data_IF_393083984347
#
_entry.id   IF_393083984347
#
_cell.length_a   1.000
_cell.length_b   1.000
_cell.length_c   1.000
_cell.angle_alpha   90.00
_cell.angle_beta   90.00
_cell.angle_gamma   90.00
#
_symmetry.space_group_name_H-M   'P 1'
#
loop_
_entity.id
_entity.type
_entity.pdbx_description
1 polymer ?
#
# COMPACT_ATOMS: atom_id res chain seq x y z
N UNK A 1 21.67 -2.78 1.48
CA UNK A 1 20.70 -3.19 0.96
C UNK A 1 19.32 -3.10 1.12
N UNK A 2 18.61 -2.59 0.58
CA UNK A 2 17.31 -1.84 1.35
C UNK A 2 16.00 -2.97 1.52
N UNK A 3 15.17 -2.69 3.02
CA UNK A 3 14.61 -3.81 3.00
C UNK A 3 13.64 -3.93 2.38
N UNK A 4 13.01 -5.15 1.37
CA UNK A 4 12.18 -5.34 0.79
C UNK A 4 11.06 -5.68 1.35
N UNK A 5 10.14 -5.22 1.05
CA UNK A 5 8.79 -5.56 1.65
C UNK A 5 8.02 -6.18 0.28
N UNK A 6 7.25 -5.89 -0.42
CA UNK A 6 6.52 -6.20 -1.62
C UNK A 6 7.72 -6.42 -3.04
N UNK A 7 7.12 -7.72 -3.60
CA UNK A 7 7.57 -8.10 -4.84
C UNK A 7 6.50 -8.19 -5.98
N UNK A 8 6.64 -8.25 -7.12
CA UNK A 8 5.95 -8.57 -8.48
C UNK A 8 6.23 -9.36 -9.18
N UNK A 9 6.16 -10.79 -8.34
CA UNK A 9 6.86 -12.13 -9.33
C UNK A 9 5.99 -12.63 -9.72
N UNK A 10 6.23 -13.16 -11.18
CA UNK A 10 4.86 -13.77 -12.19
C UNK A 10 4.89 -15.70 -11.31
N UNK A 11 3.40 -15.31 -11.38
CA UNK A 11 2.97 -16.38 -10.44
C UNK A 11 2.03 -17.14 -11.72
N UNK A 12 2.03 -18.55 -11.25
CA UNK A 12 1.30 -19.91 -12.39
C UNK A 12 -0.56 -19.22 -12.82
N UNK A 13 -0.98 -18.79 -11.98
CA UNK A 13 -2.14 -17.93 -12.02
C UNK A 13 -1.98 -17.39 -13.31
N UNK A 14 -0.85 -16.25 -13.07
CA UNK A 14 -0.66 -15.34 -14.71
C UNK A 14 -0.23 -16.14 -15.64
N UNK A 15 0.10 -17.51 -15.95
CA UNK A 15 0.67 -18.22 -17.23
C UNK A 15 -1.29 -18.45 -17.95
N UNK A 16 -2.32 -18.34 -17.50
CA UNK A 16 -3.23 -18.61 -18.16
C UNK A 16 -4.04 -16.93 -18.26
N UNK A 17 -3.80 -16.05 -17.65
CA UNK A 17 -3.79 -14.83 -17.93
C UNK A 17 -3.97 -13.87 -19.46
N UNK A 18 -4.54 -13.14 -20.08
CA UNK A 18 -5.04 -12.36 -20.71
C UNK A 18 -3.50 -11.31 -20.27
N UNK A 19 -3.16 -10.94 -21.86
CA UNK A 19 -1.99 -9.69 -21.53
C UNK A 19 -2.46 -8.42 -20.83
N UNK A 20 -3.50 -8.13 -20.97
CA UNK A 20 -4.07 -7.28 -20.31
C UNK A 20 -4.28 -7.80 -18.87
N UNK A 21 -4.77 -8.20 -18.39
CA UNK A 21 -5.04 -8.82 -17.03
C UNK A 21 -3.74 -9.29 -16.49
N UNK A 22 -2.52 -9.49 -16.77
CA UNK A 22 -1.21 -9.34 -16.52
C UNK A 22 -0.22 -8.21 -16.32
N UNK A 23 -0.96 -7.31 -17.07
CA UNK A 23 -0.40 -5.70 -17.25
C UNK A 23 -1.03 -4.84 -15.68
N UNK A 24 -2.25 -5.92 -15.29
CA UNK A 24 -2.73 -4.56 -14.64
C UNK A 24 -2.43 -5.50 -13.16
N UNK A 25 -1.89 -6.63 -13.19
CA UNK A 25 -1.39 -6.73 -11.99
C UNK A 25 -0.28 -6.56 -11.93
N UNK A 26 0.77 -6.04 -12.87
CA UNK A 26 2.45 -5.69 -12.40
C UNK A 26 2.24 -4.50 -12.59
N UNK A 27 0.92 -3.58 -12.26
CA UNK A 27 0.99 -2.35 -12.23
C UNK A 27 1.13 -2.04 -10.61
N UNK A 28 0.41 -3.45 -10.14
CA UNK A 28 0.44 -2.90 -8.18
C UNK A 28 2.02 -3.16 -7.91
N UNK A 29 2.05 -2.79 -6.71
CA UNK A 29 3.43 -2.89 -5.48
C UNK A 29 3.47 -4.33 -5.17
N UNK A 30 2.83 -5.31 -5.99
CA UNK A 30 2.90 -6.68 -5.70
C UNK A 30 2.48 -7.26 -4.43
N UNK A 31 2.96 -8.38 -3.99
CA UNK A 31 3.10 -9.68 -2.77
C UNK A 31 4.08 -9.04 -2.06
N UNK A 32 3.76 -9.37 -0.69
CA UNK A 32 4.71 -9.39 -0.12
C UNK A 32 6.19 -10.24 0.15
N UNK A 33 7.02 -10.32 0.10
CA UNK A 33 8.02 -10.98 0.34
C UNK A 33 7.83 -12.29 1.72
N UNK A 34 8.02 -13.50 1.22
CA UNK A 34 8.38 -14.78 2.69
C UNK A 34 8.88 -13.77 3.98
N UNK A 35 8.53 -14.47 4.97
CA UNK A 35 8.91 -13.20 5.93
C UNK A 35 7.80 -12.18 6.57
N UNK A 36 7.76 -11.41 5.53
CA UNK A 36 6.88 -10.39 6.09
C UNK A 36 5.47 -10.86 5.62
N UNK A 37 4.95 -9.80 6.90
CA UNK A 37 3.33 -10.14 6.97
C UNK A 37 3.01 -8.48 6.51
N UNK A 38 1.71 -8.16 6.31
CA UNK A 38 1.30 -6.75 5.73
C UNK A 38 -0.92 -7.16 5.68
N UNK A 39 -1.00 -6.08 6.90
CA UNK A 39 -2.29 -5.70 7.36
C UNK A 39 -2.93 -4.59 6.59
N UNK A 40 -4.00 -4.08 6.72
CA UNK A 40 -4.62 -3.28 6.57
C UNK A 40 -5.62 -2.88 7.85
N UNK A 41 -5.46 -1.56 8.22
CA UNK A 41 -6.49 -1.27 9.72
C UNK A 41 -6.89 -0.23 9.34
N UNK A 42 -8.79 0.54 10.24
CA UNK A 42 -8.75 1.45 10.23
C UNK A 42 -8.43 2.26 10.83
N UNK A 43 -9.03 3.25 11.47
CA UNK A 43 -8.28 4.84 12.30
C UNK A 43 -8.41 4.26 14.17
N UNK A 44 -9.26 3.13 14.09
CA UNK A 44 -9.66 2.66 15.23
C UNK A 44 -8.47 1.03 15.62
N UNK A 45 -7.32 0.87 14.44
CA UNK A 45 -6.53 0.03 14.30
C UNK A 45 -7.54 -1.38 14.47
N UNK A 46 -8.39 -1.60 14.12
CA UNK A 46 -9.47 -2.91 13.69
C UNK A 46 -9.02 -3.38 12.34
N UNK A 47 -8.61 -4.75 12.11
CA UNK A 47 -7.76 -4.85 10.78
C UNK A 47 -9.02 -5.03 9.78
N UNK A 48 -9.07 -4.67 8.51
CA UNK A 48 -9.76 -4.78 7.70
C UNK A 48 -9.62 -5.98 6.64
N UNK A 49 -10.63 -6.46 5.91
CA UNK A 49 -10.58 -7.65 4.99
C UNK A 49 -9.60 -7.15 3.41
N UNK A 50 -9.05 -8.13 3.33
CA UNK A 50 -8.06 -8.23 1.43
C UNK A 50 -9.01 -8.69 0.99
N UNK A 51 -9.98 -7.45 0.45
CA UNK A 51 -11.09 -7.58 -0.76
C UNK A 51 -10.43 -6.96 -1.67
N UNK A 52 -9.48 -6.56 -1.97
CA UNK A 52 -9.03 -5.19 -2.72
C UNK A 52 -10.03 -4.24 -2.78
N UNK A 53 -10.90 -3.96 -2.16
CA UNK A 53 -11.89 -2.57 -2.09
C UNK A 53 -11.46 -1.91 -0.82
N UNK A 54 -11.59 -2.25 0.27
CA UNK A 54 -11.20 -1.78 1.45
C UNK A 54 -9.74 -1.52 1.94
N UNK A 55 -9.94 0.16 2.07
CA UNK A 55 -8.99 0.98 2.26
C UNK A 55 -8.28 1.11 3.60
N UNK A 56 -7.24 1.04 4.23
CA UNK A 56 -6.72 1.42 5.56
C UNK A 56 -5.35 1.99 5.48
N UNK A 57 -4.59 2.12 6.93
CA UNK A 57 -3.31 2.27 7.02
C UNK A 57 -2.84 1.08 6.84
N UNK A 58 -1.75 0.92 6.13
CA UNK A 58 -0.78 -0.43 6.15
C UNK A 58 0.45 -0.65 7.06
N UNK A 59 -0.06 -1.26 7.60
CA UNK A 59 0.90 -2.21 8.48
C UNK A 59 1.97 -3.50 8.48
N UNK A 60 3.14 -3.42 8.32
CA UNK A 60 3.90 -4.48 7.96
C UNK A 60 4.80 -4.40 9.46
N UNK A 61 4.97 -6.16 9.09
CA UNK A 61 5.85 -6.99 10.31
C UNK A 61 6.90 -7.85 9.45
N UNK A 62 7.89 -8.12 9.99
CA UNK A 62 9.25 -9.33 9.84
C UNK A 62 10.23 -9.49 10.32
N UNK A 63 11.23 -9.90 9.77
CA UNK A 63 12.30 -10.24 10.68
C UNK A 63 13.62 -9.10 10.18
N UNK A 64 12.66 -8.13 8.78
CA UNK A 64 13.98 -7.25 8.42
C UNK A 64 12.88 -5.86 8.55
N UNK A 65 12.18 -5.49 9.13
CA UNK A 65 11.06 -4.27 9.36
C UNK A 65 11.62 -3.48 10.70
N UNK A 66 11.90 -2.70 10.58
CA UNK A 66 12.80 -2.12 12.12
C UNK A 66 11.90 -1.63 13.11
N UNK A 67 12.47 -1.64 13.80
CA UNK A 67 11.44 -2.01 15.83
C UNK A 67 11.79 -0.56 16.13
N UNK A 68 12.68 -0.49 15.99
CA UNK A 68 13.45 1.37 16.33
C UNK A 68 13.92 2.32 15.61
N UNK A 69 13.67 3.68 15.53
CA UNK A 69 14.70 4.57 14.69
C UNK A 69 15.77 4.62 16.16
N UNK A 70 17.18 5.01 15.06
CA UNK A 70 18.40 5.41 15.86
C UNK A 70 18.15 6.43 16.67
N UNK A 71 18.78 6.36 17.75
CA UNK A 71 18.45 7.39 18.84
C UNK A 71 17.10 7.46 19.00
N UNK A 72 16.23 6.85 18.63
CA UNK A 72 15.09 7.24 19.32
C UNK A 72 14.86 6.56 21.07
N UNK A 73 13.79 6.94 22.24
CA UNK A 73 13.71 6.24 22.82
C UNK A 73 12.51 5.29 22.83
N UNK A 74 11.80 5.81 22.36
CA UNK A 74 10.30 5.15 21.73
C UNK A 74 10.79 3.53 20.75
N UNK A 75 9.91 2.87 20.47
CA UNK A 75 9.45 1.67 19.52
C UNK A 75 8.88 2.38 18.01
N UNK A 76 9.16 2.11 17.36
CA UNK A 76 8.10 2.34 16.27
C UNK A 76 7.25 1.76 15.78
N UNK A 77 7.08 0.31 16.58
CA UNK A 77 5.81 -0.44 15.90
C UNK A 77 4.85 -0.40 17.23
N UNK A 78 3.91 -1.02 16.94
CA UNK A 78 3.10 -1.66 18.12
C UNK A 78 3.45 -2.27 19.25
N UNK A 79 2.60 -2.86 20.10
CA UNK A 79 2.79 -4.05 21.20
C UNK A 79 3.23 -5.48 20.47
N UNK A 80 2.44 -5.38 19.69
CA UNK A 80 2.18 -6.55 18.49
C UNK A 80 3.33 -6.68 17.25
N UNK A 81 4.45 -5.71 17.21
CA UNK A 81 5.41 -5.43 16.35
C UNK A 81 5.06 -5.47 15.13
N UNK A 82 4.13 -4.57 14.66
CA UNK A 82 3.49 -4.14 13.40
C UNK A 82 3.86 -2.59 13.44
N UNK A 83 4.80 -1.94 12.27
CA UNK A 83 5.49 -0.53 11.76
C UNK A 83 4.17 -0.33 10.72
N UNK A 84 3.60 1.31 11.09
CA UNK A 84 2.89 2.08 10.60
C UNK A 84 3.61 2.47 9.50
N UNK A 85 3.25 2.39 8.28
CA UNK A 85 4.71 2.45 6.99
C UNK A 85 3.53 4.13 6.47
N UNK A 86 2.42 4.69 7.43
CA UNK A 86 1.78 6.12 6.70
C UNK A 86 1.72 5.98 5.36
N UNK A 87 1.20 4.98 5.01
CA UNK A 87 0.64 4.95 3.51
C UNK A 87 -1.03 4.13 3.80
N UNK A 88 -2.00 4.58 3.02
CA UNK A 88 -3.35 3.97 3.09
C UNK A 88 -2.91 3.18 1.82
N UNK A 89 -3.90 2.19 1.79
CA UNK A 89 -3.50 1.29 1.12
C UNK A 89 -4.52 0.09 0.57
N UNK A 90 -5.02 -0.88 -0.61
CA UNK A 90 -5.35 -2.07 -0.22
C UNK A 90 -4.76 -3.00 -0.20
N UNK A 91 -5.40 -4.49 0.10
CA UNK A 91 -4.74 -5.59 0.28
C UNK A 91 -5.86 -6.78 -0.95
N UNK A 92 -5.83 -7.17 -1.88
CA UNK A 92 -6.63 -8.05 -2.98
C UNK A 92 -6.33 -9.55 -2.08
N UNK A 93 -7.73 -10.19 -2.26
CA UNK A 93 -7.35 -12.03 -1.56
C UNK A 93 -6.18 -12.43 -2.38
N UNK A 94 -5.94 -12.02 -3.52
CA UNK A 94 -4.06 -13.28 -3.57
C UNK A 94 -3.09 -12.28 -3.03
N UNK A 95 -3.38 -11.53 -2.19
CA UNK A 95 -2.17 -10.53 -1.69
C UNK A 95 -1.68 -9.41 -2.01
N UNK A 96 -1.62 -8.96 -3.34
CA UNK A 96 -1.09 -8.00 -4.35
C UNK A 96 -1.53 -6.91 -3.24
N UNK A 97 -0.37 -5.95 -2.65
CA UNK A 97 -1.21 -4.63 -2.61
C UNK A 97 -0.94 -3.51 -3.03
N UNK A 98 -1.82 -2.67 -3.18
CA UNK A 98 -1.89 -1.27 -3.95
C UNK A 98 -2.08 -0.26 -2.85
N UNK A 99 -1.15 0.60 -3.24
CA UNK A 99 -0.72 1.78 -2.13
C UNK A 99 -1.66 2.92 -3.49
N UNK A 100 -2.90 3.59 -2.31
CA UNK A 100 -3.86 4.59 -2.54
C UNK A 100 -3.12 6.21 -2.55
N UNK A 101 -2.76 6.34 -0.99
CA UNK A 101 -2.32 7.80 -0.75
C UNK A 101 -1.37 7.24 0.51
N UNK A 102 -0.78 8.75 1.27
CA UNK A 102 -0.27 8.68 2.01
C UNK A 102 -1.44 8.89 2.45
N UNK A 103 -1.11 8.34 4.40
CA UNK A 103 -2.36 9.28 5.33
C UNK A 103 -2.48 10.29 6.36
N UNK A 104 -1.38 11.01 5.50
CA UNK A 104 -1.67 12.60 5.63
C UNK A 104 -1.69 13.14 4.53
N UNK A 105 -2.20 13.11 3.16
CA UNK A 105 -2.56 13.98 2.34
C UNK A 105 -3.22 13.26 1.54
N UNK A 106 -4.25 12.22 2.46
CA UNK A 106 -5.67 11.66 1.73
C UNK A 106 -6.79 12.62 2.81
N UNK A 107 -8.23 13.31 1.70
CA UNK A 107 -8.75 13.94 1.78
C UNK A 107 -10.12 12.69 1.63
N UNK A 108 -10.87 13.32 3.58
CA UNK A 108 -11.94 12.47 3.61
C UNK A 108 -13.41 13.04 3.92
N UNK A 109 -14.07 12.81 2.98
CA UNK A 109 -15.54 13.22 2.52
C UNK A 109 -16.54 12.97 2.59
N UNK A 110 -16.99 13.05 3.91
CA UNK A 110 -18.41 11.97 3.78
C UNK A 110 -18.49 10.79 4.42
N UNK A 111 -17.25 10.25 4.89
CA UNK A 111 -16.77 9.08 5.07
C UNK A 111 -15.89 7.99 3.89
N UNK A 112 -16.21 8.93 3.05
CA UNK A 112 -14.97 8.07 1.85
C UNK A 112 -13.91 8.67 1.67
N UNK A 113 -13.05 7.86 1.18
CA UNK A 113 -11.09 8.07 1.32
C UNK A 113 -11.06 8.52 -0.29
N UNK A 114 -10.71 9.74 0.04
CA UNK A 114 -10.44 9.85 -1.99
C UNK A 114 -8.98 9.92 -2.19
N UNK A 115 -8.59 9.15 -3.27
CA UNK A 115 -7.29 9.45 -3.48
C UNK A 115 -6.78 10.51 -4.22
N UNK A 116 -5.71 11.04 -3.61
CA UNK A 116 -4.84 12.14 -4.59
C UNK A 116 -4.09 11.82 -5.31
N UNK A 117 -3.30 10.75 -5.09
CA UNK A 117 -2.69 10.01 -6.49
C UNK A 117 -3.67 9.19 -7.38
N UNK A 118 -4.97 8.89 -7.24
CA UNK A 118 -5.34 8.42 -8.37
C UNK A 118 -6.11 9.49 -9.16
N UNK A 119 -6.24 10.86 -8.58
CA UNK A 119 -6.56 12.00 -9.37
C UNK A 119 -5.39 12.72 -10.17
N UNK A 120 -3.89 12.20 -9.61
CA UNK A 120 -2.68 12.54 -9.85
C UNK A 120 -2.45 12.12 -11.36
N UNK A 121 -2.55 10.78 -11.34
CA UNK A 121 -1.94 9.46 -12.34
C UNK A 121 -3.43 9.88 -13.20
N UNK A 122 -4.41 9.72 -13.21
CA UNK A 122 -5.63 10.69 -14.12
C UNK A 122 -5.27 11.99 -14.92
N UNK A 123 -4.22 12.66 -13.90
CA UNK A 123 -4.65 14.17 -14.89
C UNK A 123 -3.18 14.19 -15.57
N UNK A 124 -1.99 13.13 -15.37
CA UNK A 124 -0.89 13.11 -15.87
C UNK A 124 -1.15 12.37 -17.49
N UNK A 125 -1.89 11.80 -17.57
CA UNK A 125 -2.62 11.09 -18.92
C UNK A 125 -2.91 12.32 -20.44
N UNK A 126 -2.81 13.43 -19.29
CA UNK A 126 -3.24 14.92 -20.23
C UNK A 126 -1.99 15.15 -21.14
N UNK A 127 -2.00 15.78 -22.65
CA UNK A 127 -0.50 15.75 -22.88
C UNK A 127 -0.07 17.15 -22.80
N UNK A 128 -0.75 18.18 -21.93
CA UNK A 128 -0.52 19.82 -21.57
C UNK A 128 0.07 19.57 -19.85
N UNK A 129 0.38 18.66 -19.22
CA UNK A 129 0.48 18.45 -17.82
C UNK A 129 2.35 18.01 -18.15
N UNK A 130 2.86 18.93 -17.39
CA UNK A 130 4.54 18.29 -16.94
C UNK A 130 4.54 17.59 -16.15
N UNK A 131 4.35 18.37 -15.15
CA UNK A 131 4.01 17.36 -13.77
C UNK A 131 3.07 18.36 -12.56
N UNK A 132 2.43 17.54 -12.14
CA UNK A 132 1.65 18.25 -10.92
C UNK A 132 1.69 17.83 -9.07
N UNK A 133 1.42 18.22 -8.23
CA UNK A 133 1.21 17.85 -6.75
C UNK A 133 -0.19 18.74 -6.41
N UNK A 134 -0.63 17.70 -5.63
CA UNK A 134 -1.85 18.31 -4.99
C UNK A 134 -1.45 18.07 -3.57
N UNK A 135 -2.04 19.52 -3.06
CA UNK A 135 -1.98 19.80 -1.95
C UNK A 135 -3.29 20.35 -1.11
N UNK A 136 -3.54 19.57 0.32
CA UNK A 136 -4.77 19.38 1.26
C UNK A 136 -4.26 20.80 2.33
#
# INVERSE_FOLDING_TARGET
MSPLGTTNVPTRAMESMTKEDKYNLQLKQGRPCFGVRLKITNDKGDALPNDGKSYGHLLVRGPWILKKYFKSDENAVDSDGWFDTGDISTIDSDGYMTIVDRSKDVIKSGGEWISSIDLENAAVGHEHIAEHVLLA
#
